data_IF_633515058358
#
_entry.id   IF_633515058358
#
_cell.length_a   1.000
_cell.length_b   1.000
_cell.length_c   1.000
_cell.angle_alpha   90.00
_cell.angle_beta   90.00
_cell.angle_gamma   90.00
#
_symmetry.space_group_name_H-M   'P 1'
#
loop_
_entity.id
_entity.type
_entity.pdbx_description
1 polymer ?
#
# COMPACT_ATOMS: atom_id res chain seq x y z
N UNK A 1 -22.52 -12.64 -12.90
CA UNK A 1 -23.52 -12.32 -13.73
C UNK A 1 -24.41 -10.89 -13.57
N UNK A 2 -24.00 -9.75 -13.18
CA UNK A 2 -24.64 -8.32 -13.22
C UNK A 2 -25.95 -8.19 -14.47
N UNK A 3 -27.26 -8.53 -14.41
CA UNK A 3 -27.99 -7.78 -15.51
C UNK A 3 -28.20 -6.57 -15.48
N UNK A 4 -27.96 -5.46 -16.45
CA UNK A 4 -28.63 -4.29 -16.60
C UNK A 4 -29.68 -4.08 -16.73
N UNK A 5 -30.24 -3.44 -15.82
CA UNK A 5 -31.80 -3.00 -15.34
C UNK A 5 -32.89 -2.31 -15.91
N UNK A 6 -32.12 -2.17 -17.14
CA UNK A 6 -32.79 -0.96 -18.20
C UNK A 6 -33.02 -1.98 -19.47
N UNK A 7 -32.43 -2.86 -19.66
CA UNK A 7 -32.78 -3.64 -20.81
C UNK A 7 -32.49 -5.42 -20.68
N UNK A 8 -32.09 -6.16 -19.26
CA UNK A 8 -32.58 -7.39 -19.33
C UNK A 8 -31.58 -8.08 -20.08
N UNK A 9 -30.72 -7.27 -20.88
CA UNK A 9 -29.88 -8.28 -21.86
C UNK A 9 -28.39 -8.50 -20.68
N UNK A 10 -28.25 -10.03 -21.07
CA UNK A 10 -27.03 -10.22 -20.92
C UNK A 10 -25.67 -9.59 -21.26
N UNK A 11 -25.17 -8.82 -20.45
CA UNK A 11 -23.86 -8.49 -21.21
C UNK A 11 -23.13 -9.29 -21.33
N UNK A 12 -22.71 -8.90 -22.64
CA UNK A 12 -21.75 -10.23 -23.57
C UNK A 12 -20.55 -9.34 -23.55
N UNK A 13 -19.77 -10.44 -22.61
CA UNK A 13 -18.31 -9.75 -22.41
C UNK A 13 -17.84 -9.36 -24.18
N UNK A 14 -17.50 -8.33 -24.04
CA UNK A 14 -17.17 -7.94 -25.25
C UNK A 14 -15.23 -8.03 -25.63
N UNK A 15 -15.13 -9.05 -26.03
CA UNK A 15 -13.68 -9.39 -26.08
C UNK A 15 -13.17 -8.62 -27.62
N UNK A 16 -11.91 -8.46 -27.95
CA UNK A 16 -11.52 -7.58 -28.90
C UNK A 16 -11.55 -8.60 -29.47
N UNK A 17 -11.83 -7.75 -31.20
CA UNK A 17 -11.32 -8.87 -32.34
C UNK A 17 -10.01 -9.17 -32.65
N UNK A 18 -10.19 -10.34 -33.39
CA UNK A 18 -8.78 -10.60 -33.73
C UNK A 18 -7.61 -9.30 -34.63
N UNK A 19 -8.56 -8.62 -34.94
CA UNK A 19 -7.78 -7.46 -35.57
C UNK A 19 -7.31 -6.14 -34.59
N UNK A 20 -7.79 -6.22 -33.30
CA UNK A 20 -7.62 -5.42 -32.23
C UNK A 20 -6.95 -6.58 -31.56
N UNK A 21 -6.75 -7.67 -31.71
CA UNK A 21 -5.27 -8.25 -30.49
C UNK A 21 -4.20 -8.30 -31.13
N UNK A 22 -4.13 -8.22 -33.00
CA UNK A 22 -3.30 -8.63 -33.99
C UNK A 22 -2.13 -6.98 -33.20
N UNK A 23 -3.14 -5.76 -33.32
CA UNK A 23 -3.00 -4.42 -33.49
C UNK A 23 -2.07 -4.12 -32.10
N UNK A 24 -2.59 -5.03 -30.92
CA UNK A 24 -2.16 -4.90 -29.69
C UNK A 24 -1.01 -5.57 -30.01
N UNK A 25 -0.80 -6.95 -29.85
CA UNK A 25 0.49 -7.73 -30.09
C UNK A 25 1.42 -6.86 -30.96
N UNK A 26 1.43 -6.32 -32.30
CA UNK A 26 2.29 -5.41 -32.70
C UNK A 26 2.59 -4.34 -31.83
N UNK A 27 1.78 -3.66 -30.87
CA UNK A 27 2.34 -2.15 -30.05
C UNK A 27 3.06 -2.81 -29.30
N UNK A 28 3.12 -3.86 -28.67
CA UNK A 28 3.21 -4.19 -27.48
C UNK A 28 4.98 -4.81 -27.81
N UNK A 29 4.93 -5.81 -29.22
CA UNK A 29 6.34 -6.26 -29.65
C UNK A 29 6.93 -4.67 -30.17
N UNK A 30 6.57 -3.99 -30.63
CA UNK A 30 7.48 -2.35 -30.63
C UNK A 30 7.61 -1.65 -29.37
N UNK A 31 7.13 -1.70 -28.28
CA UNK A 31 7.12 -1.53 -26.88
C UNK A 31 8.57 -2.05 -26.58
N UNK A 32 8.28 -3.32 -26.28
CA UNK A 32 10.02 -4.78 -26.14
C UNK A 32 10.57 -4.41 -26.86
N UNK A 33 10.57 -4.14 -28.41
CA UNK A 33 11.69 -3.77 -28.77
C UNK A 33 12.72 -2.54 -28.87
N UNK A 34 11.80 -1.10 -28.29
CA UNK A 34 12.42 0.11 -28.05
C UNK A 34 12.88 0.34 -26.37
N UNK A 35 12.00 -0.95 -25.51
CA UNK A 35 12.78 -0.92 -24.20
C UNK A 35 14.53 -1.71 -24.68
N UNK A 36 14.42 -2.70 -25.08
CA UNK A 36 15.69 -3.26 -24.96
C UNK A 36 16.77 -2.28 -25.90
N UNK A 37 15.90 -1.93 -26.86
CA UNK A 37 17.25 -0.21 -27.57
C UNK A 37 17.21 0.46 -26.48
N UNK A 38 16.31 0.85 -25.73
CA UNK A 38 17.14 2.17 -24.98
C UNK A 38 17.99 1.27 -23.57
N UNK A 39 17.43 0.23 -23.03
CA UNK A 39 18.15 -0.26 -22.13
C UNK A 39 19.75 -0.51 -22.55
N UNK A 40 20.03 -0.89 -24.51
CA UNK A 40 21.24 -0.83 -25.08
C UNK A 40 21.66 0.72 -25.30
N UNK A 41 20.90 1.35 -25.36
CA UNK A 41 21.14 3.05 -25.39
C UNK A 41 21.85 3.43 -24.14
N UNK A 42 21.06 3.49 -23.03
CA UNK A 42 21.41 3.64 -21.72
C UNK A 42 23.10 3.03 -21.24
N UNK A 43 23.09 1.71 -21.81
CA UNK A 43 24.32 1.15 -21.40
C UNK A 43 25.74 1.55 -22.10
N UNK A 44 25.07 1.96 -23.59
CA UNK A 44 26.31 2.56 -24.03
C UNK A 44 26.74 4.41 -23.79
N UNK A 45 25.90 4.85 -22.93
CA UNK A 45 25.89 6.07 -22.40
C UNK A 45 26.94 6.18 -21.51
N UNK A 46 27.27 5.39 -20.83
CA UNK A 46 28.66 4.84 -20.20
C UNK A 46 29.13 5.91 -18.88
N UNK A 47 28.37 5.08 -17.80
CA UNK A 47 29.28 5.05 -16.52
C UNK A 47 29.43 6.49 -15.69
N UNK A 48 28.71 7.51 -16.27
CA UNK A 48 28.12 8.84 -15.01
C UNK A 48 27.26 9.56 -14.44
N UNK A 49 25.85 8.53 -14.29
CA UNK A 49 24.41 9.15 -14.42
C UNK A 49 24.20 9.86 -13.30
N UNK A 50 24.98 8.88 -12.13
CA UNK A 50 24.64 8.44 -10.70
C UNK A 50 25.33 8.56 -9.56
N UNK A 51 26.86 9.31 -9.93
CA UNK A 51 27.61 9.76 -8.80
C UNK A 51 26.62 10.73 -8.42
N UNK A 52 26.32 10.65 -6.34
CA UNK A 52 25.78 11.42 -5.58
C UNK A 52 24.21 12.09 -5.97
N UNK A 53 23.73 10.79 -6.74
CA UNK A 53 21.88 11.19 -6.86
C UNK A 53 21.53 12.13 -7.64
N UNK A 54 22.54 12.89 -8.12
CA UNK A 54 22.45 13.52 -9.27
C UNK A 54 21.59 13.51 -10.83
N UNK A 55 20.43 14.45 -10.92
CA UNK A 55 19.65 13.80 -11.94
C UNK A 55 19.68 14.39 -13.55
N UNK A 56 21.32 13.81 -13.38
CA UNK A 56 22.14 14.33 -14.91
C UNK A 56 23.38 13.37 -15.31
N UNK A 57 23.39 12.87 -16.40
CA UNK A 57 24.55 12.78 -17.35
C UNK A 57 25.57 13.71 -17.50
N UNK A 58 26.72 13.08 -16.95
CA UNK A 58 27.84 14.02 -17.22
C UNK A 58 28.04 14.19 -18.95
N UNK A 59 27.53 12.95 -19.75
CA UNK A 59 27.66 13.53 -20.92
C UNK A 59 26.28 13.67 -21.86
N UNK A 60 25.46 14.18 -21.31
CA UNK A 60 24.31 14.43 -22.11
C UNK A 60 23.22 15.27 -21.01
N UNK A 61 23.38 15.55 -19.91
CA UNK A 61 23.12 16.63 -19.31
C UNK A 61 21.84 16.17 -18.15
N UNK A 62 20.35 16.77 -18.17
CA UNK A 62 18.97 16.32 -17.43
C UNK A 62 18.76 15.18 -18.26
N UNK A 63 17.98 14.37 -17.52
CA UNK A 63 16.71 13.43 -18.61
C UNK A 63 16.16 13.85 -19.50
N UNK A 64 15.47 15.49 -19.13
CA UNK A 64 15.01 15.77 -20.30
C UNK A 64 15.76 16.23 -21.74
N UNK A 65 17.25 16.48 -21.51
CA UNK A 65 18.34 16.67 -22.65
C UNK A 65 18.59 15.18 -22.98
N UNK A 66 18.73 13.70 -22.34
CA UNK A 66 18.69 13.33 -23.08
C UNK A 66 17.65 12.40 -23.87
N UNK A 67 16.30 12.53 -23.69
CA UNK A 67 14.76 12.33 -24.05
C UNK A 67 14.72 12.55 -25.27
N UNK A 68 15.26 14.07 -25.45
CA UNK A 68 14.97 14.85 -26.19
C UNK A 68 16.42 14.21 -27.72
N UNK A 69 16.96 13.99 -27.67
CA UNK A 69 18.61 13.46 -27.67
C UNK A 69 18.03 12.56 -28.58
N UNK A 70 17.45 11.40 -27.65
CA UNK A 70 16.78 10.07 -28.01
C UNK A 70 15.73 9.99 -29.43
N UNK A 71 14.79 10.84 -28.78
CA UNK A 71 13.76 11.66 -29.93
C UNK A 71 14.78 11.68 -31.22
N UNK A 72 15.80 13.13 -31.13
CA UNK A 72 16.55 13.14 -32.17
C UNK A 72 16.67 12.48 -33.51
N UNK A 73 17.95 11.15 -32.64
CA UNK A 73 18.45 10.36 -33.08
C UNK A 73 17.96 8.86 -33.40
N UNK A 74 16.75 8.68 -32.50
CA UNK A 74 15.97 7.11 -32.85
C UNK A 74 14.65 7.17 -33.07
N UNK A 75 13.88 8.21 -32.87
CA UNK A 75 12.43 8.54 -32.51
C UNK A 75 11.86 8.02 -31.62
N UNK A 76 12.50 7.93 -30.28
CA UNK A 76 12.10 6.97 -29.10
C UNK A 76 11.71 8.47 -28.33
N UNK A 77 10.57 8.52 -28.22
CA UNK A 77 9.53 9.44 -27.30
C UNK A 77 9.44 9.32 -25.90
N UNK A 78 10.24 9.86 -24.86
CA UNK A 78 10.02 8.83 -23.61
C UNK A 78 10.11 10.55 -22.77
N UNK A 79 9.03 9.92 -21.79
CA UNK A 79 8.34 11.09 -20.59
C UNK A 79 10.13 10.99 -19.76
N UNK A 80 10.98 12.30 -19.12
CA UNK A 80 12.08 11.74 -18.61
C UNK A 80 11.92 11.22 -17.52
N UNK A 81 11.10 11.22 -16.89
CA UNK A 81 10.64 10.16 -15.35
C UNK A 81 10.46 8.79 -15.57
N UNK A 82 10.28 8.25 -16.97
CA UNK A 82 10.46 7.07 -17.35
C UNK A 82 11.64 6.48 -17.73
N UNK A 83 12.79 7.82 -18.66
CA UNK A 83 13.72 7.59 -18.75
C UNK A 83 14.76 7.42 -17.60
N UNK A 84 14.46 8.11 -16.14
CA UNK A 84 15.07 8.38 -15.27
C UNK A 84 14.81 6.41 -14.15
N UNK A 85 13.84 6.38 -13.82
CA UNK A 85 13.40 5.26 -13.90
C UNK A 85 14.12 3.46 -14.43
N UNK A 86 13.99 3.78 -15.92
CA UNK A 86 14.87 2.63 -16.57
C UNK A 86 16.45 2.93 -16.21
N UNK A 87 17.18 4.01 -16.31
CA UNK A 87 18.23 4.11 -16.17
C UNK A 87 18.88 3.74 -14.47
N UNK A 88 17.81 3.61 -13.76
CA UNK A 88 18.31 3.63 -12.08
C UNK A 88 17.48 1.66 -12.66
N UNK A 89 16.90 1.42 -12.73
CA UNK A 89 17.03 0.18 -13.05
C UNK A 89 17.91 -0.45 -13.64
N UNK A 90 18.52 0.06 -14.59
CA UNK A 90 19.91 -1.05 -15.13
C UNK A 90 20.72 -0.48 -14.32
N UNK A 91 21.14 0.50 -13.63
CA UNK A 91 22.36 0.33 -12.50
C UNK A 91 22.25 -0.26 -11.42
N UNK A 92 20.80 -1.07 -10.96
CA UNK A 92 20.88 -1.75 -10.12
C UNK A 92 21.38 -3.70 -10.56
N UNK A 93 20.79 -3.70 -11.64
CA UNK A 93 21.31 -4.85 -12.53
C UNK A 93 22.70 -4.98 -12.82
N UNK A 94 23.32 -3.70 -12.86
CA UNK A 94 24.93 -3.86 -12.91
C UNK A 94 25.30 -4.36 -11.54
N UNK A 95 25.05 -3.79 -10.20
CA UNK A 95 25.57 -3.96 -8.90
C UNK A 95 25.33 -5.18 -8.84
N UNK A 96 23.86 -6.20 -9.28
CA UNK A 96 24.16 -7.55 -8.77
C UNK A 96 25.08 -8.47 -9.52
N UNK A 97 25.08 -7.95 -10.85
CA UNK A 97 26.05 -8.78 -11.55
C UNK A 97 27.65 -8.24 -11.13
N UNK A 98 27.84 -6.90 -11.43
CA UNK A 98 29.34 -6.82 -10.59
C UNK A 98 29.72 -6.69 -9.48
N UNK A 99 29.03 -6.02 -8.80
CA UNK A 99 29.08 -6.13 -7.42
C UNK A 99 28.81 -7.40 -6.50
N UNK A 100 27.61 -7.93 -6.38
CA UNK A 100 26.77 -9.06 -5.84
C UNK A 100 27.59 -10.53 -6.10
N UNK A 101 27.85 -9.84 -7.46
CA UNK A 101 28.55 -11.81 -8.47
C UNK A 101 26.87 -12.79 -8.41
N UNK A 102 25.94 -12.12 -9.03
CA UNK A 102 24.85 -13.39 -8.74
C UNK A 102 24.68 -13.17 -10.68
N UNK A 103 24.92 -14.43 -10.87
CA UNK A 103 24.86 -14.45 -12.48
C UNK A 103 23.13 -14.77 -13.04
N UNK A 104 22.92 -13.53 -13.68
CA UNK A 104 21.20 -13.24 -13.90
C UNK A 104 20.84 -13.55 -15.48
N UNK A 105 22.07 -14.24 -15.70
CA UNK A 105 22.03 -14.56 -17.54
C UNK A 105 20.56 -15.59 -17.55
N UNK A 106 19.69 -15.16 -18.57
CA UNK A 106 18.87 -16.19 -18.53
C UNK A 106 17.55 -16.00 -17.40
N UNK A 107 18.07 -14.81 -16.57
CA UNK A 107 16.85 -14.14 -15.68
C UNK A 107 15.85 -12.58 -16.25
N UNK A 108 14.76 -12.89 -15.98
CA UNK A 108 14.14 -11.58 -16.27
C UNK A 108 13.80 -10.95 -15.09
N UNK A 109 14.39 -9.57 -15.76
CA UNK A 109 14.22 -8.52 -13.87
C UNK A 109 13.64 -7.28 -14.21
N UNK A 110 12.18 -7.33 -13.88
CA UNK A 110 11.46 -5.83 -14.02
C UNK A 110 11.96 -4.89 -13.71
N UNK A 111 11.70 -3.77 -14.29
CA UNK A 111 11.82 -2.69 -14.38
C UNK A 111 12.04 -2.04 -12.67
N UNK A 112 10.49 -2.58 -12.30
CA UNK A 112 10.11 -2.67 -10.75
C UNK A 112 10.64 -3.35 -9.49
N UNK A 113 11.20 -4.41 -10.08
CA UNK A 113 11.78 -5.72 -9.21
C UNK A 113 13.42 -4.48 -9.00
N UNK A 114 13.84 -4.35 -9.89
CA UNK A 114 15.50 -3.36 -9.84
C UNK A 114 15.09 -1.74 -9.06
N UNK A 115 13.86 -1.49 -9.26
CA UNK A 115 13.72 -0.26 -8.27
C UNK A 115 13.60 -0.69 -6.92
N UNK A 116 12.42 -1.57 -6.44
CA UNK A 116 12.53 -2.00 -5.31
C UNK A 116 14.01 -2.74 -5.42
N UNK A 117 14.35 -3.38 -5.10
CA UNK A 117 15.86 -3.84 -4.69
C UNK A 117 16.66 -2.56 -4.16
N UNK A 118 16.78 -1.57 -5.51
CA UNK A 118 17.86 -0.53 -5.03
C UNK A 118 17.39 0.43 -3.38
N UNK A 119 16.37 -0.20 -2.95
CA UNK A 119 15.56 0.57 -1.89
C UNK A 119 16.56 0.17 -0.53
N UNK A 120 17.16 -1.11 -0.80
CA UNK A 120 18.43 -1.56 -0.11
C UNK A 120 19.56 -1.23 -0.02
N UNK A 121 20.36 -0.14 1.23
CA UNK A 121 21.45 0.20 0.51
C UNK A 121 22.38 -0.66 1.11
N UNK A 122 22.71 -1.19 2.20
CA UNK A 122 23.11 -2.82 2.49
C UNK A 122 23.74 -3.66 1.17
N UNK A 123 25.04 -3.31 0.85
CA UNK A 123 25.07 -4.60 -0.26
C UNK A 123 25.13 -6.38 0.16
N UNK A 124 24.72 -6.49 1.19
CA UNK A 124 25.04 -7.93 2.08
C UNK A 124 23.38 -8.24 2.02
N UNK A 125 22.92 -7.61 2.95
CA UNK A 125 21.17 -7.40 2.76
C UNK A 125 20.58 -7.76 1.34
N UNK A 126 20.68 -6.58 0.35
CA UNK A 126 20.66 -6.70 -0.81
C UNK A 126 20.84 -8.19 -1.14
N UNK A 127 22.17 -8.55 -1.57
CA UNK A 127 22.08 -10.11 -1.60
C UNK A 127 21.67 -10.93 -1.07
N UNK A 128 21.37 -10.88 -0.02
CA UNK A 128 20.42 -11.99 0.47
C UNK A 128 18.91 -12.17 0.13
N UNK A 129 18.33 -10.86 -0.04
CA UNK A 129 16.95 -10.58 -0.37
C UNK A 129 17.00 -11.40 -1.99
N UNK A 130 18.41 -10.95 -2.98
CA UNK A 130 18.05 -11.11 -4.21
C UNK A 130 17.92 -13.01 -4.40
N UNK A 131 18.95 -13.31 -3.91
CA UNK A 131 18.78 -14.49 -3.82
C UNK A 131 18.00 -15.52 -3.32
N UNK A 132 17.03 -15.35 -2.20
CA UNK A 132 15.70 -15.51 -1.99
C UNK A 132 14.45 -15.18 -3.00
N UNK A 133 14.91 -13.97 -3.14
CA UNK A 133 13.42 -13.92 -4.48
C UNK A 133 14.03 -15.01 -5.81
N UNK A 134 15.32 -14.75 -6.33
CA UNK A 134 15.78 -16.20 -7.21
C UNK A 134 15.09 -17.33 -6.76
N UNK A 135 15.37 -17.76 -5.53
CA UNK A 135 14.61 -19.17 -4.95
C UNK A 135 13.04 -19.14 -5.47
N UNK A 136 12.65 -18.23 -5.02
CA UNK A 136 11.33 -18.17 -4.97
C UNK A 136 10.47 -18.21 -6.80
N UNK A 137 11.41 -17.34 -7.31
CA UNK A 137 11.36 -17.25 -8.69
C UNK A 137 11.85 -18.22 -9.45
N UNK A 138 12.37 -19.58 -8.92
CA UNK A 138 12.91 -20.62 -9.97
C UNK A 138 12.42 -21.62 -10.63
N UNK A 139 11.00 -21.11 -10.87
CA UNK A 139 9.66 -21.37 -11.89
C UNK A 139 9.82 -21.02 -13.31
N UNK A 140 9.50 -19.43 -13.22
CA UNK A 140 9.01 -18.65 -13.99
C UNK A 140 10.35 -17.90 -14.82
N UNK A 141 11.68 -18.14 -14.36
CA UNK A 141 12.70 -16.86 -15.10
C UNK A 141 12.19 -15.77 -14.98
N UNK A 142 11.65 -15.20 -14.20
CA UNK A 142 11.44 -13.84 -14.43
C UNK A 142 11.09 -13.21 -12.84
N UNK A 143 11.46 -12.04 -12.44
CA UNK A 143 11.43 -11.70 -11.47
C UNK A 143 10.58 -10.12 -11.17
N UNK A 144 9.53 -10.29 -10.16
CA UNK A 144 8.51 -9.48 -10.75
C UNK A 144 9.25 -8.33 -8.95
N UNK A 145 8.57 -7.68 -9.02
CA UNK A 145 8.49 -6.53 -7.91
C UNK A 145 8.09 -7.02 -6.53
N UNK A 146 6.91 -7.88 -6.53
CA UNK A 146 6.53 -9.30 -5.66
C UNK A 146 7.70 -10.13 -5.14
N UNK A 147 8.05 -10.43 -5.64
CA UNK A 147 9.24 -11.26 -5.40
C UNK A 147 10.36 -10.53 -4.66
N UNK A 148 11.07 -9.79 -4.74
CA UNK A 148 11.69 -8.45 -4.33
C UNK A 148 11.51 -8.29 -2.77
N UNK A 149 9.58 -7.62 -2.97
CA UNK A 149 9.12 -7.42 -1.37
C UNK A 149 8.94 -8.49 -0.20
N UNK A 150 8.80 -10.13 -0.88
CA UNK A 150 8.52 -11.06 -0.11
C UNK A 150 9.78 -12.00 0.10
N UNK A 151 10.64 -11.45 -0.85
CA UNK A 151 12.48 -11.45 -0.50
C UNK A 151 12.63 -10.99 1.17
N UNK A 152 12.60 -9.51 1.36
CA UNK A 152 12.56 -8.90 1.92
C UNK A 152 11.90 -8.96 3.08
N UNK A 153 10.78 -9.55 3.34
CA UNK A 153 9.99 -10.19 4.35
C UNK A 153 10.58 -11.37 4.85
N UNK A 154 10.80 -12.01 4.04
CA UNK A 154 11.38 -13.16 4.78
C UNK A 154 12.77 -13.25 5.58
N UNK A 155 13.32 -12.33 4.69
CA UNK A 155 14.55 -12.24 5.10
C UNK A 155 14.50 -11.23 6.95
N UNK A 156 13.71 -10.17 6.91
CA UNK A 156 13.23 -9.58 7.89
C UNK A 156 12.95 -10.41 9.55
N UNK A 157 11.85 -11.80 9.11
CA UNK A 157 11.67 -12.82 9.30
C UNK A 157 12.60 -13.43 10.15
N UNK A 158 13.53 -13.63 9.28
CA UNK A 158 15.11 -14.80 9.66
C UNK A 158 15.57 -14.16 10.67
N UNK A 159 15.94 -13.02 10.26
CA UNK A 159 16.91 -11.74 11.76
C UNK A 159 16.09 -11.94 12.47
N UNK A 160 15.17 -11.30 12.99
CA UNK A 160 13.62 -11.18 14.49
C UNK A 160 14.15 -12.99 14.88
N UNK A 161 13.89 -13.89 14.30
CA UNK A 161 14.25 -15.10 14.88
C UNK A 161 15.51 -15.79 15.20
N UNK A 162 16.35 -15.17 14.83
CA UNK A 162 18.34 -15.39 15.14
C UNK A 162 18.14 -14.52 16.14
N UNK A 163 17.31 -13.46 16.55
CA UNK A 163 17.54 -12.32 17.69
C UNK A 163 17.03 -12.98 18.78
N UNK A 164 15.89 -13.36 18.77
CA UNK A 164 14.92 -14.08 20.01
C UNK A 164 15.79 -15.49 20.26
N UNK A 165 16.30 -15.95 19.30
CA UNK A 165 17.43 -17.32 19.45
C UNK A 165 18.28 -17.23 20.79
N UNK A 166 18.97 -15.86 20.40
CA UNK A 166 20.08 -15.47 20.77
C UNK A 166 19.83 -14.93 22.25
N UNK A 167 18.27 -14.75 23.02
CA UNK A 167 18.20 -13.97 23.79
C UNK A 167 18.20 -14.99 25.09
N UNK A 168 17.79 -16.86 24.84
CA UNK A 168 17.37 -17.52 25.81
C UNK A 168 18.88 -17.92 26.38
N UNK A 169 18.69 -17.36 28.09
CA UNK A 169 19.70 -18.18 28.57
C UNK A 169 19.55 -19.72 28.98
N UNK A 170 19.91 -20.31 28.61
CA UNK A 170 20.10 -22.04 28.73
C UNK A 170 19.85 -22.13 30.30
N UNK A 171 18.81 -22.05 30.60
CA UNK A 171 18.43 -23.38 31.44
C UNK A 171 17.44 -24.79 31.42
N UNK A 172 18.95 -25.51 31.58
CA UNK A 172 18.34 -26.62 31.48
C UNK A 172 17.82 -27.41 33.47
N UNK A 173 16.39 -27.49 33.51
CA UNK A 173 15.81 -28.74 34.30
C UNK A 173 14.67 -28.83 34.12
N UNK A 174 14.59 -30.11 33.75
CA UNK A 174 13.53 -31.25 33.95
C UNK A 174 11.74 -31.44 33.91
N UNK A 175 11.37 -32.15 33.60
CA UNK A 175 9.89 -32.73 33.30
C UNK A 175 9.29 -32.79 34.33
N UNK A 176 7.92 -32.71 33.98
CA UNK A 176 7.01 -33.17 34.25
C UNK A 176 5.19 -32.76 34.61
N UNK A 177 4.37 -32.87 34.05
CA UNK A 177 3.01 -33.35 34.53
C UNK A 177 2.08 -32.97 33.64
N UNK A 178 1.00 -33.11 33.13
CA UNK A 178 -0.16 -33.15 31.91
C UNK A 178 -1.04 -32.33 33.21
N UNK A 179 -1.57 -31.26 32.64
CA UNK A 179 -2.80 -31.97 32.57
C UNK A 179 -3.91 -30.99 31.47
N UNK A 180 -5.31 -30.94 30.80
CA UNK A 180 -5.61 -30.21 29.96
C UNK A 180 -6.75 -29.66 30.78
N UNK A 181 -6.83 -28.20 30.36
CA UNK A 181 -7.68 -27.16 30.61
C UNK A 181 -7.89 -26.48 28.86
N UNK A 182 -9.17 -26.91 28.32
CA UNK A 182 -9.55 -25.64 27.21
C UNK A 182 -10.07 -24.41 27.79
N UNK A 183 -8.92 -22.93 27.21
CA UNK A 183 -9.18 -21.86 26.54
C UNK A 183 -9.30 -21.63 25.61
N UNK A 184 -10.17 -20.93 24.74
CA UNK A 184 -10.26 -20.15 23.68
C UNK A 184 -9.74 -18.95 23.68
N UNK A 185 -8.38 -18.78 23.43
CA UNK A 185 -7.18 -17.50 23.59
C UNK A 185 -8.08 -16.34 22.50
N UNK A 186 -8.12 -15.09 23.16
CA UNK A 186 -8.19 -13.95 22.03
C UNK A 186 -7.58 -14.00 21.29
N UNK A 187 -7.42 -14.02 20.15
CA UNK A 187 -6.26 -12.99 18.88
C UNK A 187 -6.29 -11.71 19.07
N UNK A 188 -5.89 -11.14 19.95
CA UNK A 188 -5.59 -9.72 19.17
C UNK A 188 -4.25 -9.82 19.02
N UNK A 189 -4.00 -10.06 17.17
CA UNK A 189 -2.88 -9.75 16.56
C UNK A 189 -2.70 -8.68 16.24
N UNK A 190 -1.44 -8.26 16.77
CA UNK A 190 -0.28 -6.90 16.34
C UNK A 190 0.38 -7.28 14.66
N UNK A 191 -0.44 -7.34 13.79
CA UNK A 191 0.54 -7.58 12.82
C UNK A 191 1.34 -6.43 12.56
N UNK A 192 2.61 -6.78 12.60
CA UNK A 192 3.63 -6.19 11.98
C UNK A 192 3.69 -6.62 10.53
N UNK A 193 4.05 -5.58 9.73
CA UNK A 193 4.20 -5.01 8.01
C UNK A 193 2.95 -5.11 7.64
N UNK A 194 2.82 -3.96 6.75
CA UNK A 194 1.79 -3.45 5.77
C UNK A 194 2.02 -5.24 4.67
N UNK A 195 0.62 -5.59 4.58
CA UNK A 195 0.12 -6.65 3.52
C UNK A 195 -0.32 -5.27 2.51
N UNK A 196 -0.15 -4.66 1.46
CA UNK A 196 -1.08 -4.38 1.10
C UNK A 196 -2.14 -5.77 0.81
N UNK A 197 -2.96 -6.11 2.02
CA UNK A 197 -4.03 -6.65 1.44
C UNK A 197 -4.99 -5.40 0.66
N UNK A 198 -5.61 -5.94 -0.49
CA UNK A 198 -5.91 -4.76 -1.10
C UNK A 198 -7.29 -5.07 -0.70
N UNK A 199 -7.31 -4.16 0.20
CA UNK A 199 -8.92 -4.18 1.46
C UNK A 199 -10.14 -2.68 0.76
N UNK A 200 -11.01 -2.93 0.91
CA UNK A 200 -11.98 -1.58 0.41
C UNK A 200 -12.00 -0.34 0.72
N UNK A 201 -10.92 -0.40 1.86
CA UNK A 201 -10.51 0.72 2.82
C UNK A 201 -9.64 1.76 2.14
N UNK A 202 -9.17 1.20 1.24
CA UNK A 202 -9.06 2.50 0.32
C UNK A 202 -7.84 3.65 0.89
N UNK A 203 -7.40 3.12 2.22
CA UNK A 203 -6.09 3.77 2.56
C UNK A 203 -4.88 3.46 3.25
N UNK A 204 -3.95 4.25 3.09
CA UNK A 204 -2.67 3.84 3.24
C UNK A 204 -2.24 3.71 4.89
N UNK A 205 -2.25 2.53 4.97
CA UNK A 205 -1.18 2.10 6.48
C UNK A 205 0.23 2.10 6.28
N UNK A 206 0.86 2.78 7.21
CA UNK A 206 2.25 3.22 7.40
C UNK A 206 2.83 1.82 8.15
N UNK A 207 4.15 1.54 7.33
CA UNK A 207 4.42 0.17 7.58
C UNK A 207 5.17 0.43 9.09
N UNK A 208 5.27 1.46 10.06
CA UNK A 208 5.84 2.49 10.91
C UNK A 208 4.99 2.96 12.12
N UNK A 209 3.83 2.56 11.95
CA UNK A 209 2.40 2.42 12.84
C UNK A 209 2.13 0.98 13.13
N UNK A 210 1.40 0.61 14.23
CA UNK A 210 0.51 -0.66 14.45
C UNK A 210 -0.80 -0.78 13.93
N UNK A 211 -0.62 -1.36 13.05
CA UNK A 211 -2.36 -1.94 12.07
C UNK A 211 -2.91 -2.75 13.49
N UNK A 212 -4.29 -2.83 13.56
CA UNK A 212 -4.94 -3.42 14.73
C UNK A 212 -6.02 -4.16 13.98
N UNK A 213 -6.29 -5.21 13.81
CA UNK A 213 -7.10 -5.98 12.62
C UNK A 213 -8.33 -6.25 14.05
N UNK A 214 -9.79 -6.46 13.63
CA UNK A 214 -10.58 -7.36 13.89
C UNK A 214 -11.68 -7.72 13.17
N UNK A 215 -11.99 -8.76 12.76
CA UNK A 215 -13.26 -9.17 11.68
C UNK A 215 -12.26 -9.11 10.83
N UNK A 216 -11.48 -9.24 10.10
CA UNK A 216 -10.87 -8.86 8.74
C UNK A 216 -11.15 -6.82 8.30
N UNK A 217 -11.54 -6.27 8.92
CA UNK A 217 -10.95 -4.81 9.15
C UNK A 217 -9.97 -4.51 9.95
N UNK A 218 -9.15 -3.41 9.47
CA UNK A 218 -7.96 -2.74 9.63
C UNK A 218 -7.89 -1.36 10.49
N UNK A 219 -7.81 -1.07 11.27
CA UNK A 219 -8.01 0.29 12.55
C UNK A 219 -6.40 0.18 13.06
N UNK A 220 -6.50 1.91 13.06
CA UNK A 220 -5.35 2.54 13.63
C UNK A 220 -5.33 2.72 14.65
N UNK A 221 -5.66 2.21 15.81
CA UNK A 221 -5.61 2.11 17.45
C UNK A 221 -6.58 1.11 17.59
N UNK A 222 -6.03 1.01 18.86
CA UNK A 222 -6.71 -0.32 19.97
C UNK A 222 -8.59 0.28 20.46
N UNK A 223 -8.47 1.86 20.71
CA UNK A 223 -9.86 2.92 20.88
C UNK A 223 -10.64 2.49 19.81
N UNK A 224 -9.97 2.63 18.09
CA UNK A 224 -11.19 1.84 17.17
C UNK A 224 -11.47 0.34 17.21
N UNK A 225 -10.92 -0.51 17.51
CA UNK A 225 -11.53 -1.68 17.48
C UNK A 225 -11.86 -2.52 18.66
N UNK A 226 -12.24 -1.60 19.91
CA UNK A 226 -13.19 -1.39 20.73
C UNK A 226 -14.79 -0.77 20.13
N UNK A 227 -14.79 0.22 19.17
CA UNK A 227 -15.73 0.97 19.21
C UNK A 227 -16.29 0.23 17.83
N UNK A 228 -15.87 -0.74 17.06
CA UNK A 228 -15.95 -1.45 15.96
C UNK A 228 -16.85 -2.88 16.86
N UNK A 229 -16.33 -3.08 17.94
CA UNK A 229 -17.00 -4.39 18.77
C UNK A 229 -18.44 -3.90 19.04
N UNK A 230 -18.37 -2.51 19.63
CA UNK A 230 -19.71 -2.34 20.28
C UNK A 230 -20.57 -2.35 19.43
N UNK A 231 -20.28 -1.34 18.13
CA UNK A 231 -21.06 -1.13 17.15
C UNK A 231 -21.64 -2.96 16.85
N UNK A 232 -20.96 -3.54 16.71
CA UNK A 232 -20.97 -5.11 16.48
C UNK A 232 -21.81 -5.60 17.56
N UNK A 233 -22.26 -5.68 18.57
CA UNK A 233 -22.27 -6.00 19.56
C UNK A 233 -23.65 -5.39 19.66
N UNK A 234 -24.04 -4.35 19.14
CA UNK A 234 -25.69 -4.15 19.07
C UNK A 234 -26.05 -3.93 17.87
N UNK A 235 -25.57 -4.65 16.78
CA UNK A 235 -26.01 -4.90 15.28
C UNK A 235 -26.41 -3.85 14.63
N UNK A 236 -25.44 -2.74 14.67
CA UNK A 236 -25.34 -1.82 13.87
C UNK A 236 -24.50 -1.63 12.47
N UNK A 237 -24.78 -1.55 10.95
CA UNK A 237 -23.73 -1.46 10.15
C UNK A 237 -22.70 -0.38 10.33
N UNK A 238 -21.77 -0.20 9.97
CA UNK A 238 -20.78 0.40 9.67
C UNK A 238 -19.40 0.38 9.01
N UNK A 239 -19.43 1.34 8.45
CA UNK A 239 -17.77 0.97 7.42
C UNK A 239 -16.49 1.97 8.23
N UNK A 240 -15.79 1.24 8.49
CA UNK A 240 -14.38 1.48 9.36
C UNK A 240 -13.39 2.37 8.41
N UNK A 241 -12.58 3.57 8.67
CA UNK A 241 -11.65 4.31 8.01
C UNK A 241 -11.95 4.36 6.39
N UNK A 242 -13.38 4.68 5.79
CA UNK A 242 -13.18 5.19 5.03
C UNK A 242 -13.13 6.43 4.14
N UNK A 243 -12.25 5.97 3.27
CA UNK A 243 -12.34 7.61 2.33
C UNK A 243 -13.72 8.12 1.45
N UNK A 244 -14.12 9.24 1.78
CA UNK A 244 -15.26 10.14 1.17
C UNK A 244 -14.62 11.21 0.25
N UNK A 245 -15.41 10.55 -0.94
CA UNK A 245 -15.12 12.21 -1.98
C UNK A 245 -15.84 13.17 -1.86
N UNK A 246 -15.70 14.17 -1.41
CA UNK A 246 -16.20 15.57 -0.95
C UNK A 246 -16.59 16.49 -2.08
N UNK A 247 -17.03 17.37 -2.00
CA UNK A 247 -17.54 18.20 -2.97
C UNK A 247 -16.93 19.59 -1.98
N UNK A 248 -16.30 20.72 -2.36
CA UNK A 248 -15.76 21.92 -1.59
C UNK A 248 -16.55 22.96 -2.27
N UNK A 249 -17.28 23.67 -1.37
CA UNK A 249 -18.43 24.50 -1.70
C UNK A 249 -17.43 26.08 -2.04
N UNK A 250 -16.75 26.16 -1.57
CA UNK A 250 -15.64 27.42 -1.88
C UNK A 250 -14.69 27.25 -3.35
N UNK A 251 -14.95 25.76 -3.95
CA UNK A 251 -13.76 25.78 -4.75
C UNK A 251 -14.52 25.38 -5.65
N UNK A 252 -15.15 26.11 -6.80
CA UNK A 252 -15.60 25.33 -8.20
C UNK A 252 -14.98 23.90 -8.99
N UNK A 253 -15.63 23.41 -8.98
CA UNK A 253 -14.95 21.70 -9.53
C UNK A 253 -13.92 21.09 -8.42
N UNK A 254 -13.50 21.26 -7.53
CA UNK A 254 -12.71 20.58 -6.77
C UNK A 254 -13.25 19.63 -5.74
N UNK A 255 -12.84 18.41 -5.75
CA UNK A 255 -13.52 17.29 -4.91
C UNK A 255 -12.05 17.37 -4.14
N UNK A 256 -12.59 16.66 -2.81
CA UNK A 256 -11.07 16.22 -2.49
C UNK A 256 -11.65 15.03 -1.47
N UNK A 257 -10.92 14.08 -1.18
CA UNK A 257 -11.06 12.86 -0.27
C UNK A 257 -10.55 13.18 1.36
N UNK A 258 -11.49 12.57 1.44
CA UNK A 258 -11.63 12.77 3.50
C UNK A 258 -11.81 11.56 4.12
N UNK A 259 -10.47 11.00 5.07
CA UNK A 259 -10.97 9.93 5.86
C UNK A 259 -11.69 10.25 7.14
N UNK A 260 -12.76 8.95 7.56
CA UNK A 260 -13.49 9.03 8.64
C UNK A 260 -13.12 8.49 9.45
N UNK A 261 -13.27 7.82 10.58
CA UNK A 261 -12.57 6.93 11.39
C UNK A 261 -14.40 5.10 11.61
N UNK A 262 -15.16 5.59 11.71
CA UNK A 262 -16.47 5.15 11.14
C UNK A 262 -17.92 5.85 10.59
N UNK A 263 -18.33 5.27 10.03
CA UNK A 263 -19.29 5.93 9.12
C UNK A 263 -20.47 5.33 9.38
N UNK A 264 -21.20 5.50 10.22
CA UNK A 264 -22.40 4.17 10.82
C UNK A 264 -23.80 4.56 10.26
N UNK A 265 -24.51 3.19 9.94
CA UNK A 265 -26.19 3.03 9.32
C UNK A 265 -26.86 2.50 10.47
N UNK A 266 -27.95 3.73 10.86
CA UNK A 266 -28.53 3.19 11.93
C UNK A 266 -30.21 4.05 11.69
N UNK A 267 -30.65 2.78 12.05
CA UNK A 267 -32.25 3.09 11.52
C UNK A 267 -32.49 4.11 9.92
N UNK A 268 -31.71 3.71 9.13
CA UNK A 268 -31.74 4.24 7.83
C UNK A 268 -31.25 5.51 7.93
N UNK A 269 -30.56 5.68 9.10
CA UNK A 269 -29.60 7.98 9.15
C UNK A 269 -28.29 6.98 8.79
N UNK A 270 -27.25 8.05 8.51
CA UNK A 270 -26.30 8.44 8.26
C UNK A 270 -25.01 9.03 9.55
N UNK A 271 -24.41 8.37 10.31
CA UNK A 271 -23.63 9.50 11.25
C UNK A 271 -21.94 9.35 10.85
N UNK A 272 -21.36 10.20 11.28
CA UNK A 272 -19.22 10.38 11.22
C UNK A 272 -19.45 9.69 13.02
N UNK A 273 -18.68 8.85 13.74
CA UNK A 273 -17.90 8.92 14.77
C UNK A 273 -16.47 8.88 14.43
N UNK A 274 -15.86 9.86 15.03
CA UNK A 274 -14.43 10.43 15.15
C UNK A 274 -13.94 9.85 16.39
N UNK A 275 -12.59 9.38 16.33
CA UNK A 275 -11.65 8.64 17.80
C UNK A 275 -10.83 9.59 17.44
N UNK A 276 -11.04 10.77 18.45
CA UNK A 276 -9.69 12.17 18.68
C UNK A 276 -8.33 11.48 19.54
N UNK A 277 -7.30 11.32 18.61
CA UNK A 277 -6.03 10.81 19.14
C UNK A 277 -5.93 11.47 20.12
N UNK A 278 -4.62 11.48 21.25
CA UNK A 278 -4.39 12.10 22.57
C UNK A 278 -3.53 13.33 22.58
N UNK A 279 -3.21 14.07 20.94
CA UNK A 279 -2.74 15.16 20.58
C UNK A 279 -3.81 16.08 19.93
N UNK A 280 -4.39 16.51 20.32
CA UNK A 280 -5.46 17.41 19.87
C UNK A 280 -4.67 19.29 20.67
N UNK A 281 -4.47 19.98 19.72
CA UNK A 281 -4.40 20.82 20.14
C UNK A 281 -4.87 22.25 19.65
N UNK A 282 -4.99 22.80 20.50
CA UNK A 282 -6.11 24.21 20.32
C UNK A 282 -6.05 24.83 19.03
N UNK A 283 -5.02 24.55 17.99
CA UNK A 283 -4.49 25.28 17.04
C UNK A 283 -4.92 24.47 16.11
N UNK A 284 -5.29 23.16 16.48
CA UNK A 284 -6.26 22.02 14.88
C UNK A 284 -7.55 22.41 15.21
N UNK A 285 -8.07 22.74 16.12
CA UNK A 285 -9.42 23.19 16.26
C UNK A 285 -10.24 23.77 15.30
N UNK A 286 -9.88 24.48 14.93
CA UNK A 286 -10.12 25.40 13.41
C UNK A 286 -10.38 24.62 12.19
N UNK A 287 -8.84 23.46 11.95
CA UNK A 287 -9.47 22.52 10.92
C UNK A 287 -10.17 21.89 10.62
N UNK A 288 -10.48 21.32 12.50
CA UNK A 288 -11.28 19.79 12.70
C UNK A 288 -12.79 20.33 12.68
N UNK A 289 -13.03 22.02 12.43
CA UNK A 289 -14.31 22.25 12.99
C UNK A 289 -14.13 22.67 11.46
N UNK A 290 -13.22 22.78 10.07
CA UNK A 290 -13.67 23.01 8.68
C UNK A 290 -13.85 21.94 8.43
N UNK A 291 -13.66 20.81 8.31
CA UNK A 291 -13.36 19.45 8.11
C UNK A 291 -15.01 18.73 8.64
N UNK A 292 -15.65 19.31 9.47
CA UNK A 292 -16.94 18.73 10.25
C UNK A 292 -17.70 19.14 9.41
N UNK A 293 -17.53 20.61 8.90
CA UNK A 293 -18.38 21.63 8.15
C UNK A 293 -18.66 20.93 6.70
N UNK A 294 -17.51 20.44 6.54
CA UNK A 294 -17.80 19.73 4.65
C UNK A 294 -18.31 18.97 4.77
N UNK A 295 -18.26 17.73 5.54
CA UNK A 295 -19.21 16.50 5.44
C UNK A 295 -20.71 17.13 5.58
N UNK A 296 -20.62 17.66 6.80
CA UNK A 296 -22.27 18.98 7.03
C UNK A 296 -22.86 18.77 5.07
N UNK A 297 -21.85 19.60 4.74
CA UNK A 297 -22.16 20.46 3.64
C UNK A 297 -22.35 19.76 2.44
N UNK A 298 -22.10 18.56 2.28
CA UNK A 298 -22.49 17.24 1.59
C UNK A 298 -23.10 16.14 2.36
N UNK A 299 -24.19 16.71 3.15
CA UNK A 299 -24.75 15.89 3.47
C UNK A 299 -24.88 14.95 4.57
N UNK A 300 -24.02 15.14 5.58
CA UNK A 300 -23.59 14.22 6.23
C UNK A 300 -24.03 15.05 7.85
N UNK A 301 -25.12 15.29 8.53
CA UNK A 301 -25.42 15.69 9.09
C UNK A 301 -24.98 15.86 10.67
N UNK A 302 -24.36 14.63 10.84
CA UNK A 302 -24.22 14.15 12.39
C UNK A 302 -22.58 13.75 12.12
N UNK A 303 -21.78 14.42 13.13
CA UNK A 303 -20.95 14.02 13.21
C UNK A 303 -20.25 14.13 14.77
N UNK A 304 -19.70 13.17 15.55
CA UNK A 304 -19.76 13.29 16.97
C UNK A 304 -18.00 12.70 16.70
N UNK A 305 -17.12 13.68 17.34
CA UNK A 305 -15.98 13.24 18.24
C UNK A 305 -15.68 12.75 19.39
N UNK A 306 -15.25 11.73 19.98
CA UNK A 306 -14.83 11.11 21.32
C UNK A 306 -13.78 10.86 21.37
N UNK A 307 -13.09 11.21 22.83
CA UNK A 307 -11.58 11.21 22.89
C UNK A 307 -11.31 9.20 23.05
N UNK A 308 -9.83 9.68 22.26
CA UNK A 308 -9.42 8.26 22.88
C UNK A 308 -9.44 7.43 23.64
N UNK A 309 -9.59 7.74 24.98
CA UNK A 309 -9.75 7.29 25.94
C UNK A 309 -11.13 6.66 26.62
N UNK A 310 -12.03 7.75 25.75
CA UNK A 310 -13.37 7.34 26.60
C UNK A 310 -13.55 6.17 25.39
N UNK A 311 -13.16 6.15 23.57
CA UNK A 311 -13.45 4.99 23.21
C UNK A 311 -12.81 3.48 23.56
N UNK A 312 -11.58 3.40 23.90
CA UNK A 312 -10.74 2.50 24.87
C UNK A 312 -11.50 1.72 26.04
N UNK A 313 -11.72 2.77 26.88
CA UNK A 313 -12.16 2.00 28.70
C UNK A 313 -14.16 1.83 28.56
N UNK A 314 -14.41 3.20 27.58
CA UNK A 314 -15.87 2.54 28.05
C UNK A 314 -16.78 2.95 26.31
N UNK A 315 -16.48 1.60 25.64
CA UNK A 315 -16.70 1.88 23.84
C UNK A 315 -18.33 1.44 24.37
N UNK A 316 -18.78 0.80 24.90
CA UNK A 316 -20.70 0.74 24.95
C UNK A 316 -21.42 1.97 25.03
N UNK A 317 -21.06 2.49 26.22
CA UNK A 317 -21.53 4.15 26.48
C UNK A 317 -21.17 4.77 25.61
N UNK A 318 -20.23 5.27 24.35
CA UNK A 318 -20.34 5.79 23.43
C UNK A 318 -20.77 5.31 22.52
N UNK A 319 -21.06 4.27 21.67
CA UNK A 319 -21.59 3.73 21.04
C UNK A 319 -23.36 4.08 21.60
N UNK A 320 -24.12 3.64 22.50
CA UNK A 320 -24.73 4.74 23.30
C UNK A 320 -25.13 5.60 22.95
N UNK A 321 -24.30 6.69 23.18
CA UNK A 321 -24.22 7.82 22.86
C UNK A 321 -24.31 8.34 22.20
N UNK A 322 -24.11 7.88 20.61
CA UNK A 322 -24.00 7.99 19.41
C UNK A 322 -25.46 7.72 18.76
N UNK A 323 -25.65 6.75 19.12
CA UNK A 323 -26.60 6.25 18.49
C UNK A 323 -27.67 6.90 18.85
N UNK A 324 -27.91 7.85 19.86
CA UNK A 324 -29.05 8.41 20.72
C UNK A 324 -28.63 9.55 19.88
N UNK A 325 -27.81 10.16 19.79
CA UNK A 325 -27.29 11.52 18.78
C UNK A 325 -28.21 11.30 17.51
N UNK A 326 -27.62 10.46 16.95
CA UNK A 326 -27.93 9.74 15.40
C UNK A 326 -30.06 9.98 15.11
N UNK A 327 -30.84 8.98 16.30
CA UNK A 327 -32.03 9.17 16.63
C UNK A 327 -32.87 10.03 16.07
N UNK A 328 -31.89 11.21 17.00
CA UNK A 328 -32.66 12.73 17.43
C UNK A 328 -32.65 13.50 16.33
N UNK A 329 -31.41 13.29 15.55
CA UNK A 329 -31.45 14.29 14.18
C UNK A 329 -32.83 13.41 13.23
N UNK A 330 -34.03 13.71 13.23
CA UNK A 330 -34.80 13.58 12.38
C UNK A 330 -35.73 14.63 12.15
#
# INVERSE_FOLDING_TARGET
MEIDPVTGGIMKEKYLSEKEELECNRTITSIIKCNNQLEYLLWHLKYNVFKNDTKKSIKYGSFAQICTQLYKEKKISLAPTTCYEIAWAYEEKRIIKDVIKIDITGVDISVHARLELRKETDIKIKEKIFRIALSNAARKNNITHKDIKNARFQLEEQLIKTEEMVLIPSNKQTQIGSSKSSQIGEDVGVISCADEVVNNQGVPFYPNKPIYTWQGIRFRSKAEVQIAKALDRVNVSFLANCVVRLTDPRKTGNRRNMEADFVVLYEGKLGILEVDGPSHKPETRAIEQERDRLFQHNGIPIIQRFTHSKCEQHPDDVVEEFLQIIKKVG
#
